data_IF_009249752226
#
_entry.id   IF_009249752226
#
_cell.length_a   1.000
_cell.length_b   1.000
_cell.length_c   1.000
_cell.angle_alpha   90.00
_cell.angle_beta   90.00
_cell.angle_gamma   90.00
#
_symmetry.space_group_name_H-M   'P 1'
#
loop_
_entity.id
_entity.type
_entity.pdbx_description
1 polymer ?
#
# COMPACT_ATOMS: atom_id res chain seq x y z
N UNK A 1 -3.06 8.12 -4.55
CA UNK A 1 -2.24 7.20 -5.83
C UNK A 1 -2.42 5.72 -5.93
N UNK A 2 -2.11 5.44 -4.34
CA UNK A 2 -1.97 3.87 -4.09
C UNK A 2 -3.36 3.10 -3.64
N UNK A 3 -4.15 4.07 -3.03
CA UNK A 3 -5.35 3.61 -3.09
C UNK A 3 -6.49 4.45 -3.63
N UNK A 4 -7.81 3.58 -4.01
CA UNK A 4 -8.89 4.70 -4.77
C UNK A 4 -8.78 6.62 -4.13
N UNK A 5 -9.58 7.22 -5.14
CA UNK A 5 -9.03 8.59 -5.27
C UNK A 5 -9.77 9.28 -4.83
N UNK A 6 -11.30 8.84 -4.39
CA UNK A 6 -12.27 9.93 -4.24
C UNK A 6 -12.52 10.47 -2.28
N UNK A 7 -11.72 9.74 -1.71
CA UNK A 7 -11.43 9.94 -0.11
C UNK A 7 -10.51 10.72 0.52
N UNK A 8 -9.94 11.20 -0.71
CA UNK A 8 -8.46 12.26 -0.54
C UNK A 8 -8.05 13.64 -0.80
N UNK A 9 -8.99 14.04 -1.75
CA UNK A 9 -9.31 15.83 -1.99
C UNK A 9 -9.37 16.12 -0.55
N UNK A 10 -10.21 15.80 0.30
CA UNK A 10 -10.29 16.17 2.00
C UNK A 10 -9.48 16.72 2.81
N UNK A 11 -8.25 15.09 2.71
CA UNK A 11 -6.86 15.80 3.41
C UNK A 11 -5.72 16.95 2.93
N UNK A 12 -6.08 17.11 1.20
CA UNK A 12 -5.34 18.26 1.15
C UNK A 12 -5.89 19.76 0.99
N UNK A 13 -7.33 19.84 1.32
CA UNK A 13 -8.13 20.92 2.04
C UNK A 13 -7.89 21.25 3.13
N UNK A 14 -7.42 20.22 4.35
CA UNK A 14 -6.94 20.49 5.69
C UNK A 14 -5.55 21.13 5.87
N UNK A 15 -4.74 20.17 4.74
CA UNK A 15 -3.06 20.83 4.88
C UNK A 15 -2.99 21.66 4.13
N UNK A 16 -3.12 21.69 2.76
CA UNK A 16 -2.78 23.74 2.23
C UNK A 16 -3.77 24.50 1.91
N UNK A 17 -3.38 25.47 1.38
CA UNK A 17 -4.38 26.66 1.11
C UNK A 17 -5.13 26.26 -0.16
N UNK A 18 -5.99 26.48 -0.40
CA UNK A 18 -7.25 26.07 -1.73
C UNK A 18 -6.76 25.81 -2.84
N UNK A 19 -6.01 27.16 -3.26
CA UNK A 19 -5.23 27.58 -4.39
C UNK A 19 -4.08 26.14 -4.85
N UNK A 20 -2.98 26.28 -3.50
CA UNK A 20 -2.14 25.20 -3.47
C UNK A 20 -2.73 23.36 -3.49
N UNK A 21 -3.90 23.67 -3.02
CA UNK A 21 -4.59 21.90 -2.75
C UNK A 21 -4.94 21.98 -4.25
N UNK A 22 -5.42 23.16 -5.21
CA UNK A 22 -6.15 22.74 -6.60
C UNK A 22 -5.09 22.72 -7.80
N UNK A 23 -3.99 22.92 -7.32
CA UNK A 23 -3.26 23.58 -8.37
C UNK A 23 -2.19 21.71 -8.16
N UNK A 24 -2.05 20.91 -7.19
CA UNK A 24 -1.62 19.32 -6.68
C UNK A 24 -2.38 18.43 -7.33
N UNK A 25 -4.13 18.50 -7.44
CA UNK A 25 -4.61 18.14 -8.19
C UNK A 25 -4.80 17.75 -9.70
N UNK A 26 -4.30 19.12 -10.27
CA UNK A 26 -4.32 19.30 -11.05
C UNK A 26 -3.18 18.38 -11.67
N UNK A 27 -1.70 18.16 -11.14
CA UNK A 27 -0.82 17.30 -11.76
C UNK A 27 -1.08 16.09 -11.67
N UNK A 28 -0.20 15.57 -12.76
CA UNK A 28 -0.17 13.87 -13.01
C UNK A 28 0.62 13.20 -12.12
N UNK A 29 1.64 13.87 -11.16
CA UNK A 29 2.26 13.12 -10.49
C UNK A 29 1.71 13.79 -9.09
N UNK A 30 0.95 13.94 -8.37
CA UNK A 30 0.35 14.90 -6.90
C UNK A 30 1.59 14.32 -6.19
N UNK A 31 2.58 13.34 -5.41
CA UNK A 31 3.19 12.80 -5.04
C UNK A 31 4.57 13.59 -5.30
N UNK A 32 4.73 13.43 -6.44
CA UNK A 32 6.31 14.21 -7.15
C UNK A 32 6.01 15.55 -6.98
N UNK A 33 4.79 16.12 -7.59
CA UNK A 33 4.65 17.70 -7.44
C UNK A 33 4.62 18.23 -6.05
N UNK A 34 4.39 17.81 -5.39
CA UNK A 34 4.97 18.26 -3.70
C UNK A 34 6.13 18.21 -3.56
N UNK A 35 7.06 17.19 -3.75
CA UNK A 35 7.98 17.33 -3.71
C UNK A 35 9.07 18.23 -3.98
N UNK A 36 8.77 18.58 -5.74
CA UNK A 36 9.41 19.62 -6.81
C UNK A 36 9.14 21.00 -5.64
N UNK A 37 7.57 21.02 -5.22
CA UNK A 37 7.56 22.46 -4.49
C UNK A 37 8.12 22.81 -3.13
N UNK A 38 8.65 21.61 -2.64
CA UNK A 38 9.81 21.46 -1.37
C UNK A 38 11.04 22.09 -2.25
N UNK A 39 11.02 21.28 -3.28
CA UNK A 39 12.55 22.07 -3.80
C UNK A 39 12.81 23.12 -3.81
N UNK A 40 11.67 23.74 -4.35
CA UNK A 40 11.65 25.48 -4.77
C UNK A 40 11.70 26.34 -3.57
N UNK A 41 11.36 25.89 -2.42
CA UNK A 41 11.08 26.64 -1.07
C UNK A 41 12.39 26.52 -0.90
N UNK A 42 13.20 25.11 -0.55
CA UNK A 42 14.91 25.30 0.03
C UNK A 42 15.91 26.36 -1.13
N UNK A 43 15.31 25.92 -2.61
CA UNK A 43 15.89 27.05 -3.47
C UNK A 43 15.95 28.82 -2.77
N UNK A 44 14.26 29.06 -2.46
CA UNK A 44 14.55 30.03 -2.29
C UNK A 44 15.29 30.76 -0.59
N UNK A 45 15.19 29.80 -0.07
CA UNK A 45 15.72 29.99 1.36
C UNK A 45 17.30 29.72 1.19
N UNK A 46 18.16 29.43 0.15
CA UNK A 46 19.23 29.13 -0.19
C UNK A 46 19.43 30.78 -0.85
N UNK A 47 18.57 31.63 -1.76
CA UNK A 47 19.01 32.12 -2.65
C UNK A 47 18.62 33.26 -1.63
N UNK A 48 17.97 33.74 -0.28
CA UNK A 48 17.71 34.33 0.82
C UNK A 48 18.82 34.58 1.29
N UNK A 49 20.14 33.61 1.98
CA UNK A 49 21.44 33.38 2.49
C UNK A 49 20.55 33.36 3.97
N UNK A 50 19.52 32.88 3.96
CA UNK A 50 19.15 31.61 5.15
C UNK A 50 19.24 30.14 5.53
N UNK A 51 19.41 30.11 4.56
CA UNK A 51 20.35 28.38 4.62
C UNK A 51 21.99 27.91 3.38
N UNK A 52 22.66 27.49 4.27
CA UNK A 52 23.92 27.19 4.00
C UNK A 52 24.04 26.25 2.70
N UNK A 53 24.85 26.06 1.90
CA UNK A 53 24.83 25.73 0.47
C UNK A 53 25.49 24.11 1.04
N UNK A 54 25.93 23.88 2.34
CA UNK A 54 26.02 22.58 2.69
C UNK A 54 24.65 22.25 3.14
N UNK A 55 23.80 22.57 4.18
CA UNK A 55 22.49 22.67 4.83
C UNK A 55 21.32 22.35 2.95
N UNK A 56 21.38 22.92 2.31
CA UNK A 56 21.14 22.83 1.33
C UNK A 56 21.43 21.36 0.45
N UNK A 57 22.06 21.18 0.43
CA UNK A 57 22.50 19.74 -0.11
C UNK A 57 22.67 18.78 0.68
N UNK A 58 22.89 18.74 2.25
CA UNK A 58 22.17 17.49 2.71
C UNK A 58 19.87 17.46 2.50
N UNK A 59 19.68 18.66 2.96
CA UNK A 59 18.33 18.61 2.54
C UNK A 59 18.19 17.99 1.13
N UNK A 60 18.86 18.37 0.01
CA UNK A 60 18.18 18.12 -1.16
C UNK A 60 18.37 16.24 -1.63
N UNK A 61 19.48 16.27 -0.89
CA UNK A 61 19.73 14.63 -0.65
C UNK A 61 19.03 13.27 -0.01
N UNK A 62 18.51 14.51 0.66
CA UNK A 62 16.97 13.44 1.66
C UNK A 62 15.36 13.48 0.40
N UNK A 63 15.18 14.57 0.15
CA UNK A 63 14.36 14.89 -1.00
C UNK A 63 14.45 13.99 -2.41
N UNK A 64 15.41 13.87 -2.45
CA UNK A 64 16.08 12.80 -3.61
C UNK A 64 15.44 11.63 -3.36
N UNK A 65 16.07 11.25 -2.10
CA UNK A 65 15.80 9.29 -1.46
C UNK A 65 14.74 9.38 -1.48
N UNK A 66 13.71 10.64 -1.03
CA UNK A 66 11.96 10.59 -0.90
C UNK A 66 11.62 10.49 -2.44
N UNK A 67 11.99 11.03 -3.58
CA UNK A 67 11.87 10.94 -4.76
C UNK A 67 11.76 9.47 -5.24
N UNK A 68 13.13 8.92 -4.94
CA UNK A 68 13.29 7.56 -5.51
C UNK A 68 12.24 6.40 -5.00
N UNK A 69 12.39 6.79 -3.68
CA UNK A 69 10.83 5.85 -3.27
C UNK A 69 9.84 6.02 -4.18
N UNK A 70 9.07 7.38 -4.14
CA UNK A 70 8.04 7.50 -4.76
C UNK A 70 7.92 7.07 -6.22
N UNK A 71 8.75 6.96 -6.81
CA UNK A 71 9.22 6.39 -8.08
C UNK A 71 9.36 4.88 -8.00
N UNK A 72 9.53 4.29 -6.86
CA UNK A 72 9.74 2.67 -7.21
C UNK A 72 8.37 2.72 -6.58
N UNK A 73 7.78 3.13 -5.89
CA UNK A 73 6.18 2.46 -5.12
C UNK A 73 5.30 3.09 -6.79
N UNK A 74 5.62 3.54 -7.74
CA UNK A 74 4.69 4.06 -8.90
C UNK A 74 5.25 2.79 -9.97
N UNK A 75 6.79 2.40 -10.24
CA UNK A 75 6.79 0.95 -10.79
C UNK A 75 6.58 0.28 -10.31
N UNK A 76 6.78 -0.25 -9.25
CA UNK A 76 5.75 -1.42 -8.14
C UNK A 76 4.27 -1.66 -8.62
N UNK A 77 3.27 -0.03 -8.68
CA UNK A 77 2.23 -0.21 -8.87
C UNK A 77 2.06 -1.01 -10.93
N UNK A 78 2.58 0.09 -11.46
CA UNK A 78 2.64 0.10 -12.51
C UNK A 78 2.97 -1.09 -13.40
N UNK A 79 3.93 -2.32 -12.86
CA UNK A 79 3.61 -3.64 -13.02
C UNK A 79 2.97 -4.28 -12.52
N UNK A 80 1.78 -4.64 -12.70
CA UNK A 80 1.09 -5.77 -12.31
C UNK A 80 1.78 -6.86 -12.86
N UNK A 81 1.85 -8.34 -12.43
CA UNK A 81 2.00 -9.30 -12.83
C UNK A 81 1.18 -9.64 -13.85
N UNK A 82 1.37 -10.22 -14.51
CA UNK A 82 0.66 -10.71 -16.15
C UNK A 82 -0.53 -11.38 -15.98
N UNK A 83 -1.90 -10.83 -16.07
CA UNK A 83 -3.21 -11.36 -15.32
C UNK A 83 -3.14 -13.21 -16.10
N UNK A 84 -2.40 -13.30 -17.32
CA UNK A 84 -2.48 -15.02 -17.61
C UNK A 84 -1.37 -15.70 -16.78
N UNK A 85 -0.63 -15.23 -16.54
CA UNK A 85 0.01 -16.34 -15.43
C UNK A 85 -1.40 -17.23 -13.84
N UNK A 86 -1.83 -15.91 -13.37
CA UNK A 86 -3.00 -16.80 -12.65
C UNK A 86 -4.08 -17.64 -13.54
N UNK A 87 -4.63 -16.94 -14.31
CA UNK A 87 -5.68 -17.88 -15.00
C UNK A 87 -4.70 -19.38 -15.65
N UNK A 88 -3.77 -19.33 -16.15
CA UNK A 88 -3.00 -20.75 -16.19
C UNK A 88 -3.01 -21.25 -15.10
N UNK A 89 -2.67 -21.38 -13.18
CA UNK A 89 -2.38 -21.85 -12.27
C UNK A 89 -4.33 -22.25 -12.49
N UNK A 90 -4.91 -21.61 -12.48
CA UNK A 90 -6.60 -22.33 -12.42
C UNK A 90 -7.23 -23.33 -13.09
N UNK A 91 -6.46 -23.05 -14.61
CA UNK A 91 -6.47 -23.97 -15.74
C UNK A 91 -5.71 -25.43 -15.69
N UNK A 92 -4.46 -25.54 -14.96
CA UNK A 92 -3.69 -26.73 -14.65
C UNK A 92 -4.41 -26.97 -12.99
N UNK A 93 -4.55 -26.90 -12.48
CA UNK A 93 -5.19 -27.52 -11.00
C UNK A 93 -6.86 -27.99 -11.50
N UNK A 94 -7.69 -27.29 -13.03
CA UNK A 94 -8.62 -28.34 -13.40
C UNK A 94 -8.25 -29.65 -14.19
N UNK A 95 -6.99 -29.94 -14.30
CA UNK A 95 -6.75 -30.54 -15.27
C UNK A 95 -6.17 -32.08 -14.43
N UNK A 96 -5.59 -31.21 -12.94
CA UNK A 96 -5.12 -32.03 -11.97
C UNK A 96 -5.97 -32.92 -11.44
N UNK A 97 -6.94 -32.22 -10.97
CA UNK A 97 -7.95 -32.44 -10.04
C UNK A 97 -8.71 -33.62 -10.71
N UNK A 98 -9.03 -33.31 -12.37
CA UNK A 98 -9.47 -34.63 -13.40
C UNK A 98 -9.10 -35.71 -13.34
N UNK A 99 -7.24 -35.72 -13.33
CA UNK A 99 -6.46 -36.45 -13.68
C UNK A 99 -6.44 -37.62 -12.22
N UNK A 100 -6.84 -36.96 -11.02
CA UNK A 100 -6.81 -37.74 -9.71
C UNK A 100 -7.50 -38.76 -9.85
N UNK A 101 -8.86 -38.55 -9.63
CA UNK A 101 -9.35 -39.63 -9.87
C UNK A 101 -9.52 -41.05 -10.92
N UNK A 102 -8.61 -40.32 -11.86
CA UNK A 102 -8.76 -41.24 -12.97
C UNK A 102 -7.52 -42.41 -12.98
N UNK A 103 -6.59 -41.50 -11.81
CA UNK A 103 -5.61 -42.29 -11.87
C UNK A 103 -5.48 -43.04 -10.45
N UNK A 104 -6.34 -42.85 -9.37
CA UNK A 104 -7.05 -43.97 -8.41
C UNK A 104 -7.77 -44.81 -8.43
N UNK A 105 -8.20 -44.53 -9.61
CA UNK A 105 -9.83 -45.47 -9.94
C UNK A 105 -8.94 -47.33 -9.97
N UNK A 106 -9.72 -48.03 -8.85
CA UNK A 106 -9.13 -49.36 -8.67
C UNK A 106 -7.93 -49.76 -7.63
N UNK A 107 -6.94 -48.28 -7.16
CA UNK A 107 -6.28 -48.68 -5.87
C UNK A 107 -7.36 -48.54 -4.75
N UNK A 108 -8.40 -47.63 -4.75
CA UNK A 108 -8.73 -46.78 -3.20
C UNK A 108 -9.56 -46.91 -3.40
N UNK A 109 -10.93 -46.94 -2.67
CA UNK A 109 -11.98 -46.94 -2.15
C UNK A 109 -12.47 -45.79 -2.51
N UNK A 110 -13.42 -45.26 -3.03
CA UNK A 110 -14.11 -44.22 -3.83
C UNK A 110 -14.24 -43.12 -2.81
N UNK A 111 -14.77 -43.47 -1.73
CA UNK A 111 -14.60 -42.10 -0.35
C UNK A 111 -13.28 -41.60 -0.30
N UNK A 112 -11.98 -42.43 -0.27
CA UNK A 112 -10.96 -41.68 -0.06
C UNK A 112 -10.66 -41.19 -1.24
N UNK A 113 -10.68 -41.63 -2.41
CA UNK A 113 -10.26 -40.79 -3.35
C UNK A 113 -11.11 -39.49 -3.72
N UNK A 114 -12.75 -39.28 -3.29
CA UNK A 114 -13.03 -38.17 -2.98
C UNK A 114 -12.55 -37.23 -1.98
N UNK A 115 -12.36 -37.93 -0.77
CA UNK A 115 -11.33 -37.17 0.17
C UNK A 115 -10.21 -36.31 -0.26
N UNK A 116 -8.99 -37.25 -1.26
CA UNK A 116 -8.19 -36.57 -1.48
C UNK A 116 -8.10 -35.79 -2.78
N UNK A 117 -9.44 -35.50 -3.42
CA UNK A 117 -9.31 -34.84 -4.51
C UNK A 117 -10.06 -33.07 -3.54
N UNK A 118 -10.61 -33.20 -2.50
CA UNK A 118 -11.32 -32.25 -1.56
C UNK A 118 -9.91 -31.56 -0.92
N UNK A 119 -8.99 -32.20 -0.53
CA UNK A 119 -8.07 -32.07 0.74
C UNK A 119 -7.21 -31.19 -0.42
N UNK A 120 -6.73 -31.89 -1.94
CA UNK A 120 -6.00 -31.13 -2.75
C UNK A 120 -6.48 -30.01 -3.29
N UNK A 121 -7.44 -30.06 -3.63
CA UNK A 121 -8.85 -28.70 -3.80
C UNK A 121 -8.42 -27.55 -2.71
N UNK A 122 -8.68 -27.92 -2.00
CA UNK A 122 -8.97 -26.54 -0.29
C UNK A 122 -7.15 -26.43 -0.44
N UNK A 123 -6.37 -26.70 -0.39
CA UNK A 123 -5.21 -26.58 -0.32
C UNK A 123 -4.42 -25.71 -1.64
N UNK A 124 -4.53 -26.28 -2.16
CA UNK A 124 -4.25 -25.10 -4.05
C UNK A 124 -5.19 -23.98 -4.00
N UNK A 125 -6.45 -24.08 -4.01
CA UNK A 125 -7.33 -22.75 -3.65
C UNK A 125 -7.01 -22.10 -3.00
N UNK A 126 -6.34 -21.95 -1.80
CA UNK A 126 -5.91 -21.69 -0.08
C UNK A 126 -4.57 -20.81 -1.30
N UNK A 127 -3.58 -21.48 -1.42
CA UNK A 127 -2.30 -21.11 -2.39
C UNK A 127 -2.93 -20.02 -3.08
N UNK A 128 -3.49 -20.33 -4.12
CA UNK A 128 -4.02 -19.14 -4.86
C UNK A 128 -4.82 -18.06 -4.88
N UNK A 129 -5.21 -18.19 -3.28
CA UNK A 129 -6.17 -17.14 -2.98
C UNK A 129 -4.52 -15.91 -2.48
N UNK A 130 -4.37 -16.62 -1.39
CA UNK A 130 -3.23 -16.14 -1.11
C UNK A 130 -1.89 -15.29 -2.14
N UNK A 131 -1.71 -15.92 -2.90
CA UNK A 131 -1.39 -15.52 -4.00
C UNK A 131 -1.87 -13.97 -4.86
N UNK A 132 -3.06 -13.59 -5.04
CA UNK A 132 -3.92 -13.36 -5.38
C UNK A 132 -3.88 -11.88 -4.09
N UNK A 133 -3.53 -11.89 -3.09
CA UNK A 133 -3.56 -11.27 -2.34
C UNK A 133 -1.97 -10.48 -1.98
N UNK A 134 -1.38 -11.12 -2.23
CA UNK A 134 -0.13 -10.66 -2.69
C UNK A 134 0.50 -10.08 -3.47
N UNK A 135 -0.03 -10.21 -4.65
CA UNK A 135 -0.02 -9.47 -5.91
C UNK A 135 -0.76 -8.05 -5.85
N UNK A 136 -1.29 -7.64 -4.64
CA UNK A 136 -2.13 -6.59 -4.14
C UNK A 136 -1.66 -5.61 -2.54
N UNK A 137 -0.32 -5.52 -2.71
CA UNK A 137 0.47 -5.39 -1.23
C UNK A 137 -0.20 -3.96 -0.77
N UNK A 138 -0.24 -2.93 -1.64
CA UNK A 138 -1.16 -1.45 -1.31
C UNK A 138 -2.39 -1.83 -0.36
N UNK A 139 -3.57 -2.91 -0.74
CA UNK A 139 -4.48 -2.87 0.02
C UNK A 139 -4.29 -3.60 0.90
N UNK A 140 -3.41 -4.59 1.02
CA UNK A 140 -3.42 -4.84 2.65
C UNK A 140 -2.87 -4.29 3.66
N UNK A 141 -1.76 -3.13 3.28
CA UNK A 141 -1.22 -2.80 4.11
C UNK A 141 -1.82 -1.16 4.92
N UNK A 142 -1.52 -1.12 5.93
CA UNK A 142 -1.85 -0.16 6.70
C UNK A 142 -1.64 1.40 6.63
N UNK A 143 -1.26 1.69 5.19
CA UNK A 143 -0.92 2.53 4.77
C UNK A 143 -1.08 4.02 5.92
N UNK A 144 -2.73 3.76 6.04
CA UNK A 144 -3.02 5.37 6.53
C UNK A 144 -2.02 5.26 7.87
N UNK A 145 -2.20 4.16 8.81
CA UNK A 145 -1.82 4.28 10.22
C UNK A 145 -0.18 4.60 10.11
N UNK A 146 0.70 4.08 9.13
CA UNK A 146 1.94 4.52 8.41
C UNK A 146 1.86 5.66 8.43
N UNK A 147 1.42 7.12 7.67
CA UNK A 147 1.55 7.48 7.67
C UNK A 147 0.94 8.75 8.50
N UNK A 148 -0.20 8.44 9.56
CA UNK A 148 -0.03 8.77 10.86
C UNK A 148 1.23 8.52 12.07
N UNK A 149 2.19 7.64 12.03
CA UNK A 149 3.06 7.11 12.57
C UNK A 149 4.19 8.44 11.87
N UNK A 150 4.65 8.39 10.83
CA UNK A 150 5.50 9.39 10.09
C UNK A 150 4.96 10.61 10.63
N UNK A 151 3.46 11.37 10.71
CA UNK A 151 3.55 12.49 11.14
C UNK A 151 3.77 12.93 12.50
N UNK A 152 3.25 11.88 13.82
CA UNK A 152 3.76 11.69 14.79
C UNK A 152 5.13 12.15 15.40
N UNK A 153 5.99 11.38 14.50
CA UNK A 153 7.46 11.42 14.41
C UNK A 153 8.07 12.84 14.54
N UNK A 154 7.47 13.48 12.93
CA UNK A 154 7.81 15.02 12.36
C UNK A 154 7.20 16.15 13.51
N UNK A 155 6.47 15.22 14.34
CA UNK A 155 5.53 16.33 15.26
C UNK A 155 6.70 16.71 16.69
N UNK A 156 6.61 15.03 16.74
CA UNK A 156 7.85 15.13 18.15
C UNK A 156 9.09 15.58 17.70
N UNK A 157 9.56 15.14 16.92
CA UNK A 157 11.03 16.10 16.61
C UNK A 157 10.78 17.36 16.32
N UNK A 158 9.67 18.26 16.08
CA UNK A 158 10.07 19.76 15.90
C UNK A 158 9.38 19.99 17.42
N UNK A 159 8.72 19.24 17.86
CA UNK A 159 8.54 19.92 19.53
C UNK A 159 7.12 21.30 19.40
N UNK A 160 6.40 21.01 18.30
CA UNK A 160 5.12 21.39 18.07
C UNK A 160 4.12 20.23 18.08
N UNK A 161 3.31 20.07 19.31
CA UNK A 161 2.64 18.46 19.25
C UNK A 161 0.72 19.44 18.53
N UNK A 162 0.81 20.05 17.46
CA UNK A 162 -0.63 20.49 17.08
C UNK A 162 -0.67 20.64 15.52
N UNK A 163 -1.24 19.56 15.09
CA UNK A 163 -1.85 19.36 13.77
C UNK A 163 -3.30 18.73 13.93
N UNK A 164 -4.08 19.05 13.22
CA UNK A 164 -5.15 18.38 14.09
C UNK A 164 -6.00 17.89 13.44
N UNK A 165 -5.43 16.60 12.72
CA UNK A 165 -5.36 15.10 11.98
C UNK A 165 -6.36 14.10 13.28
N UNK A 166 -5.90 14.81 14.63
CA UNK A 166 -6.96 13.73 15.48
C UNK A 166 -7.50 14.07 15.71
N UNK A 167 -8.53 14.76 14.73
CA UNK A 167 -10.30 14.46 14.82
C UNK A 167 -10.82 13.39 14.09
N UNK A 168 -10.22 12.82 13.62
CA UNK A 168 -10.44 11.08 12.99
C UNK A 168 -10.37 10.04 13.47
N UNK A 169 -9.67 10.23 14.98
CA UNK A 169 -8.88 8.96 15.67
C UNK A 169 -10.34 8.65 16.35
N UNK A 170 -11.41 9.54 16.61
CA UNK A 170 -12.94 8.59 17.44
C UNK A 170 -13.53 8.07 17.03
N UNK A 171 -13.77 8.99 15.51
CA UNK A 171 -14.89 8.22 14.58
C UNK A 171 -14.53 7.05 13.58
N UNK A 172 -13.44 6.54 13.44
CA UNK A 172 -13.28 5.37 12.59
C UNK A 172 -12.44 4.30 13.21
N UNK A 173 -11.75 4.08 14.63
CA UNK A 173 -11.53 3.03 15.22
C UNK A 173 -13.14 2.51 15.68
N UNK A 174 -14.15 3.25 15.63
CA UNK A 174 -15.33 2.28 15.78
C UNK A 174 -15.84 1.96 14.78
N UNK A 175 -15.58 2.49 13.92
CA UNK A 175 -16.19 2.11 12.63
C UNK A 175 -15.50 0.90 11.84
N UNK A 176 -13.85 0.50 12.32
CA UNK A 176 -12.81 -0.63 11.91
C UNK A 176 -13.70 -1.91 12.23
N UNK A 177 -14.19 -3.11 11.34
CA UNK A 177 -14.44 -4.36 12.57
C UNK A 177 -13.46 -4.84 12.90
N UNK A 178 -13.65 -5.39 14.47
CA UNK A 178 -13.02 -6.00 15.21
C UNK A 178 -12.02 -6.80 14.34
N UNK A 179 -11.93 -7.68 13.47
CA UNK A 179 -10.92 -8.61 12.95
C UNK A 179 -9.92 -7.80 11.88
N UNK A 180 -10.38 -6.31 11.56
CA UNK A 180 -9.05 -5.32 10.94
C UNK A 180 -8.52 -4.79 11.89
N UNK A 181 -8.70 -5.08 12.99
CA UNK A 181 -7.59 -4.23 14.18
C UNK A 181 -6.46 -5.25 14.32
N UNK A 182 -5.15 -4.94 13.88
CA UNK A 182 -4.40 -5.87 14.32
C UNK A 182 -3.86 -5.80 15.75
N UNK A 183 -4.95 -6.78 16.43
CA UNK A 183 -4.28 -6.84 17.72
C UNK A 183 -3.00 -8.11 17.64
N UNK A 184 -2.19 -7.56 18.73
CA UNK A 184 -0.85 -8.17 18.95
C UNK A 184 -0.65 -9.33 19.46
N UNK A 185 -2.54 -10.11 20.12
CA UNK A 185 -2.44 -11.65 20.09
C UNK A 185 -2.98 -12.29 18.91
N UNK A 186 -2.17 -12.83 18.15
CA UNK A 186 -2.49 -14.03 17.32
C UNK A 186 -2.65 -15.35 18.53
N UNK A 187 -3.71 -16.01 18.77
CA UNK A 187 -3.32 -16.76 19.37
C UNK A 187 -2.21 -17.83 18.90
N UNK A 188 -1.30 -18.87 19.81
CA UNK A 188 -0.70 -19.37 19.50
C UNK A 188 -1.03 -20.59 19.07
#
# INVERSE_FOLDING_TARGET
>A
MLRDAEDRDDILDVLLDAEEASWVVSQRSRPLALLGRVRQVLMRELDAGELSATQHYAIDMDVRELSSVVATCERLFSSPIPPNMARHGVRSLILWLFGIPIVLAGSMHPALIALCVASTTYIYFGINELGIQVEQPFKIMPLWQLCHLVQYNIEEAIGSPELPLLIKREREIEAVPHWERYDGSAPV
#
